data_IF_028638667217
#
_entry.id   IF_028638667217
#
_cell.length_a   1.000
_cell.length_b   1.000
_cell.length_c   1.000
_cell.angle_alpha   90.00
_cell.angle_beta   90.00
_cell.angle_gamma   90.00
#
_symmetry.space_group_name_H-M   'P 1'
#
loop_
_entity.id
_entity.type
_entity.pdbx_description
1 polymer ?
#
# COMPACT_ATOMS: atom_id res chain seq x y z
N UNK A 1 4.90 1.50 -4.21
CA UNK A 1 5.79 1.55 -2.47
C UNK A 1 5.22 1.34 -1.02
N UNK A 2 3.67 2.18 -0.76
CA UNK A 2 3.45 1.49 0.15
C UNK A 2 2.72 -0.01 0.65
N UNK A 3 2.05 -0.73 -0.39
CA UNK A 3 2.25 -1.98 -0.40
C UNK A 3 3.40 -3.13 -0.06
N UNK A 4 4.82 -2.42 -0.51
CA UNK A 4 5.91 -2.59 0.09
C UNK A 4 6.19 -2.82 1.41
N UNK A 5 6.23 -1.40 1.62
CA UNK A 5 6.82 -1.25 3.47
C UNK A 5 5.38 -2.03 3.77
N UNK A 6 4.30 -2.45 3.65
CA UNK A 6 3.41 -3.25 4.50
C UNK A 6 3.91 -4.47 4.83
N UNK A 7 4.59 -5.15 3.44
CA UNK A 7 4.78 -6.34 3.60
C UNK A 7 6.33 -6.14 4.33
N UNK A 8 7.35 -5.30 4.61
CA UNK A 8 8.40 -5.58 5.04
C UNK A 8 8.91 -5.53 6.19
N UNK A 9 7.48 -3.94 6.73
CA UNK A 9 7.08 -3.60 8.43
C UNK A 9 6.75 -4.55 9.02
N UNK A 10 5.39 -5.02 8.71
CA UNK A 10 4.31 -5.66 9.42
C UNK A 10 3.91 -7.18 8.60
N UNK A 11 4.52 -7.82 7.95
CA UNK A 11 4.42 -8.98 7.41
C UNK A 11 2.99 -8.93 6.21
N UNK A 12 2.43 -8.14 6.35
CA UNK A 12 0.77 -8.04 5.75
C UNK A 12 1.47 -8.41 3.84
N UNK A 13 1.30 -9.18 3.62
CA UNK A 13 1.62 -9.60 1.76
C UNK A 13 -0.14 -8.98 0.94
N UNK A 14 -0.50 -7.82 1.30
CA UNK A 14 -1.34 -7.12 0.91
C UNK A 14 -1.11 -6.92 -0.94
N UNK A 15 -2.70 -6.59 -1.40
CA UNK A 15 -2.62 -6.14 -2.88
C UNK A 15 -2.35 -5.05 -2.92
N UNK A 16 -2.34 -4.09 -4.42
CA UNK A 16 -1.90 -2.92 -4.67
C UNK A 16 -2.81 -2.20 -3.81
N UNK A 17 -4.05 -2.22 -4.24
CA UNK A 17 -4.77 -1.25 -3.74
C UNK A 17 -4.91 -0.47 -2.50
N UNK A 18 -4.76 -1.76 -1.52
CA UNK A 18 -4.04 -0.99 -0.31
C UNK A 18 -2.85 -0.45 -0.11
N UNK A 19 -2.12 -0.28 -1.05
CA UNK A 19 -1.01 0.38 -1.16
C UNK A 19 -1.65 1.96 -0.48
N UNK A 20 -2.37 2.38 -1.81
CA UNK A 20 -3.07 3.28 -1.70
C UNK A 20 -4.05 3.77 -0.41
N UNK A 21 -4.13 2.72 -0.21
CA UNK A 21 -5.47 3.05 1.31
C UNK A 21 -4.66 3.45 2.23
N UNK A 22 -3.26 2.35 1.83
CA UNK A 22 -2.65 2.89 3.03
C UNK A 22 -1.61 4.45 3.20
N UNK A 23 -2.20 4.79 1.97
CA UNK A 23 -0.68 6.30 1.65
C UNK A 23 -1.77 7.57 1.94
N UNK A 24 -3.11 6.86 2.09
CA UNK A 24 -4.27 8.31 2.46
C UNK A 24 -4.47 8.32 3.95
N UNK A 25 -4.21 6.90 4.77
CA UNK A 25 -4.00 6.46 5.94
C UNK A 25 -2.87 7.28 6.71
N UNK A 26 -2.22 6.90 6.33
CA UNK A 26 -0.60 7.24 6.58
C UNK A 26 -1.03 9.05 6.83
N UNK A 27 -1.32 9.62 5.80
CA UNK A 27 -2.00 11.12 5.68
C UNK A 27 -2.88 11.65 7.23
N UNK A 28 -3.54 10.85 6.72
CA UNK A 28 -4.92 11.09 7.97
C UNK A 28 -4.33 10.95 9.69
N UNK A 29 -3.20 9.44 9.75
CA UNK A 29 -2.76 9.74 10.58
C UNK A 29 -1.82 11.10 11.12
N UNK A 30 -0.85 11.20 10.48
CA UNK A 30 -0.59 12.45 10.31
C UNK A 30 -1.11 13.83 11.06
N UNK A 31 -1.94 13.90 10.15
CA UNK A 31 -3.03 15.18 10.61
C UNK A 31 -3.77 14.99 12.42
N UNK A 32 -3.49 13.86 12.67
CA UNK A 32 -4.29 13.37 14.00
C UNK A 32 -3.21 13.22 15.17
N UNK A 33 -2.29 13.15 15.18
CA UNK A 33 -0.78 13.12 15.50
C UNK A 33 -0.80 14.33 16.00
N UNK A 34 -1.12 15.52 15.11
CA UNK A 34 -0.68 16.79 15.02
C UNK A 34 -1.63 17.76 16.26
N UNK A 35 -2.56 16.82 16.56
CA UNK A 35 -3.95 17.68 18.06
C UNK A 35 -3.33 17.06 19.21
N UNK A 36 -2.54 16.12 19.10
CA UNK A 36 -2.13 15.46 20.59
C UNK A 36 -3.10 14.40 21.47
N UNK A 37 -4.34 14.11 20.60
CA UNK A 37 -5.29 13.12 21.08
C UNK A 37 -5.10 11.80 20.45
N UNK A 38 -5.32 10.95 21.35
CA UNK A 38 -5.62 9.43 20.22
C UNK A 38 -6.41 9.53 19.31
N UNK A 39 -6.36 8.63 18.20
CA UNK A 39 -7.03 7.94 17.28
C UNK A 39 -6.95 7.10 16.59
N UNK A 40 -8.14 6.13 16.72
CA UNK A 40 -7.91 4.86 16.15
C UNK A 40 -8.19 4.85 14.43
N UNK A 41 -7.69 4.28 13.68
CA UNK A 41 -7.47 4.46 12.27
C UNK A 41 -8.27 2.81 11.50
N UNK A 42 -9.02 3.16 10.73
CA UNK A 42 -9.80 0.94 10.24
C UNK A 42 -9.22 1.54 8.79
N UNK A 43 -8.70 0.85 8.52
CA UNK A 43 -8.15 0.81 6.63
C UNK A 43 -8.59 -0.64 6.39
N UNK A 44 -8.91 -1.19 5.13
CA UNK A 44 -9.88 -2.05 4.38
C UNK A 44 -8.03 -3.11 3.83
N UNK A 45 -7.95 -4.01 3.94
CA UNK A 45 -6.80 -5.20 2.98
C UNK A 45 -8.31 -5.45 2.40
N UNK A 46 -8.38 -4.79 0.70
CA UNK A 46 -9.22 -5.36 0.00
C UNK A 46 -8.75 -6.72 -0.91
N UNK A 47 -7.73 -7.20 -0.94
CA UNK A 47 -7.22 -8.91 -1.27
C UNK A 47 -5.76 -8.56 -0.95
N UNK A 48 -5.20 -10.15 -1.06
CA UNK A 48 -3.53 -10.42 -1.03
C UNK A 48 -2.99 -9.96 -2.02
N UNK A 49 -1.54 -10.27 -2.60
CA UNK A 49 -0.98 -9.72 -2.98
C UNK A 49 -0.26 -10.66 -3.86
N UNK A 50 -0.89 -12.10 -3.97
CA UNK A 50 -0.70 -12.88 -4.60
C UNK A 50 -1.24 -12.67 -6.18
N UNK A 51 -2.40 -12.25 -6.57
CA UNK A 51 -2.81 -12.19 -8.03
C UNK A 51 -1.90 -11.36 -8.32
N UNK A 52 -1.10 -10.68 -8.02
CA UNK A 52 0.36 -9.33 -8.70
C UNK A 52 1.66 -9.63 -8.70
N UNK A 53 1.70 -10.61 -8.95
CA UNK A 53 2.98 -11.43 -8.62
C UNK A 53 3.24 -11.82 -9.95
N UNK A 54 2.62 -11.83 -10.96
CA UNK A 54 3.09 -11.69 -12.54
C UNK A 54 3.26 -10.24 -13.14
N UNK A 55 2.48 -9.29 -12.43
CA UNK A 55 2.50 -8.10 -12.69
C UNK A 55 4.35 -7.64 -12.47
N UNK A 56 4.89 -7.64 -11.78
CA UNK A 56 6.39 -7.43 -11.50
C UNK A 56 6.00 -6.59 -10.40
N UNK A 57 5.53 -6.18 -9.59
CA UNK A 57 4.94 -5.11 -8.49
C UNK A 57 5.90 -4.99 -7.32
N UNK A 58 6.01 -6.51 -7.09
CA UNK A 58 6.92 -6.72 -6.08
C UNK A 58 8.50 -7.18 -5.88
N UNK A 59 8.87 -6.67 -7.54
CA UNK A 59 10.33 -6.52 -7.79
C UNK A 59 10.35 -5.86 -8.54
N UNK A 60 12.09 -5.53 -8.83
CA UNK A 60 13.12 -4.35 -9.50
C UNK A 60 12.81 -3.27 -8.71
N UNK A 61 13.42 -2.67 -9.58
CA UNK A 61 13.38 -0.93 -8.80
C UNK A 61 11.62 -0.21 -8.62
N UNK A 62 11.43 0.92 -8.31
CA UNK A 62 10.23 1.39 -7.53
C UNK A 62 9.38 2.05 -8.91
N UNK A 63 10.67 2.65 -9.96
CA UNK A 63 10.25 3.49 -11.31
C UNK A 63 9.73 2.36 -12.26
N UNK A 64 10.52 1.46 -11.93
CA UNK A 64 9.95 0.13 -13.27
C UNK A 64 8.70 -0.63 -12.96
N UNK A 65 8.76 -0.41 -11.26
CA UNK A 65 7.49 -1.10 -10.58
C UNK A 65 6.07 -0.30 -11.06
N UNK A 66 6.42 1.07 -11.13
CA UNK A 66 5.08 1.81 -11.44
C UNK A 66 5.05 2.13 -12.72
N UNK A 67 5.69 1.94 -13.71
CA UNK A 67 5.46 2.33 -15.55
C UNK A 67 4.85 0.63 -15.79
N UNK A 68 5.24 -0.43 -15.37
CA UNK A 68 4.57 -2.06 -15.24
C UNK A 68 3.22 -1.77 -15.04
N UNK A 69 2.61 -0.97 -13.31
CA UNK A 69 1.28 -0.75 -13.14
C UNK A 69 0.44 -0.15 -14.18
N UNK A 70 0.69 0.88 -14.97
CA UNK A 70 0.24 1.70 -15.41
C UNK A 70 -0.56 1.60 -16.62
N UNK A 71 -0.31 0.23 -16.95
CA UNK A 71 -0.80 -0.15 -18.56
C UNK A 71 -1.91 -1.35 -17.20
N UNK A 72 -1.93 -1.64 -16.31
CA UNK A 72 -2.94 -2.73 -15.84
C UNK A 72 -3.85 -2.53 -15.43
N UNK A 73 -4.98 -3.11 -15.05
CA UNK A 73 -6.62 -3.20 -13.88
C UNK A 73 -6.40 -3.67 -12.60
N UNK A 74 -5.72 -3.17 -11.38
CA UNK A 74 -5.49 -3.27 -9.81
C UNK A 74 -6.35 -2.75 -8.92
N UNK A 75 -7.34 -2.68 -9.39
CA UNK A 75 -8.57 -2.54 -8.85
C UNK A 75 -9.78 -2.26 -9.13
#
# INVERSE_FOLDING_TARGET
RRTRELLDNEGIFAGISTGGILHAALAVAEKAAGTGEPADIVIVVCDAGWKYLSTGAYSGDLEEAATRLDGQLWA
#
